data_IF_614053104660
#
_entry.id   IF_614053104660
#
_cell.length_a   1.000
_cell.length_b   1.000
_cell.length_c   1.000
_cell.angle_alpha   90.00
_cell.angle_beta   90.00
_cell.angle_gamma   90.00
#
_symmetry.space_group_name_H-M   'P 1'
#
loop_
_entity.id
_entity.type
_entity.pdbx_description
1 polymer ?
#
# COMPACT_ATOMS: atom_id res chain seq x y z
N UNK A 1 -30.78 -2.22 -7.63
CA UNK A 1 -29.84 -2.00 -6.64
C UNK A 1 -28.46 -1.44 -6.61
N UNK A 2 -28.46 -0.35 -6.50
CA UNK A 2 -27.05 0.33 -6.77
C UNK A 2 -26.35 -0.21 -5.67
N UNK A 3 -25.16 -1.28 -5.73
CA UNK A 3 -24.03 -1.38 -4.92
C UNK A 3 -22.76 -0.34 -5.43
N UNK A 4 -22.81 0.36 -4.44
CA UNK A 4 -21.91 1.64 -4.10
C UNK A 4 -20.36 1.23 -4.49
N UNK A 5 -19.85 1.26 -5.65
CA UNK A 5 -18.73 0.49 -6.39
C UNK A 5 -17.65 2.23 -6.08
N UNK A 6 -17.27 2.17 -4.84
CA UNK A 6 -16.39 2.61 -4.53
C UNK A 6 -15.09 2.64 -5.66
N UNK A 7 -14.81 3.63 -6.26
CA UNK A 7 -13.75 3.68 -7.10
C UNK A 7 -12.87 4.50 -6.82
N UNK A 8 -11.56 4.03 -5.93
CA UNK A 8 -10.83 4.90 -5.58
C UNK A 8 -9.45 4.57 -6.33
N UNK A 9 -9.21 6.20 -6.80
CA UNK A 9 -8.07 6.21 -7.91
C UNK A 9 -6.81 7.00 -7.14
N UNK A 10 -5.60 5.93 -7.09
CA UNK A 10 -4.19 6.22 -6.55
C UNK A 10 -3.38 7.05 -8.06
N UNK A 11 -2.95 8.35 -7.87
CA UNK A 11 -2.63 8.69 -8.55
C UNK A 11 -0.73 9.41 -8.26
N UNK A 12 0.40 9.15 -9.29
CA UNK A 12 1.40 9.79 -8.80
C UNK A 12 1.29 11.34 -9.09
N UNK A 13 2.31 11.99 -8.48
CA UNK A 13 2.56 13.26 -8.09
C UNK A 13 2.49 14.27 -9.36
N UNK A 14 2.59 13.69 -10.78
CA UNK A 14 2.49 14.49 -12.14
C UNK A 14 1.45 14.16 -12.50
N UNK A 15 0.56 13.08 -12.29
CA UNK A 15 -0.89 12.71 -12.66
C UNK A 15 -0.53 11.57 -13.79
N UNK A 16 0.65 11.56 -14.46
CA UNK A 16 0.96 10.52 -15.73
C UNK A 16 0.56 8.74 -15.06
N UNK A 17 0.60 8.47 -13.75
CA UNK A 17 -0.02 7.23 -13.45
C UNK A 17 -1.21 7.48 -12.90
N UNK A 18 -1.80 6.62 -12.77
CA UNK A 18 -3.24 6.34 -12.13
C UNK A 18 -3.57 4.65 -12.01
N UNK A 19 -3.82 4.31 -10.79
CA UNK A 19 -3.72 2.97 -10.57
C UNK A 19 -5.69 3.50 -9.80
N UNK A 20 -5.81 2.35 -10.79
CA UNK A 20 -8.30 1.88 -9.82
C UNK A 20 -8.57 0.91 -9.37
N UNK A 21 -8.61 0.96 -8.19
CA UNK A 21 -9.13 -0.16 -7.06
C UNK A 21 -10.77 0.01 -7.22
N UNK A 22 -11.38 -1.02 -6.97
CA UNK A 22 -12.65 -1.34 -6.98
C UNK A 22 -12.93 -1.50 -5.91
N UNK A 23 -14.13 -1.34 -5.36
CA UNK A 23 -14.69 -1.73 -4.06
C UNK A 23 -13.73 -1.26 -2.26
N UNK A 24 -14.26 -1.77 -1.57
CA UNK A 24 -13.56 -1.50 -0.27
C UNK A 24 -12.35 -2.01 -0.09
N UNK A 25 -11.12 -1.68 0.72
CA UNK A 25 -9.96 -2.23 0.52
C UNK A 25 -9.93 -2.80 1.63
N UNK A 26 -9.44 -4.30 1.87
CA UNK A 26 -9.30 -5.40 3.06
C UNK A 26 -8.80 -4.96 4.10
N UNK A 27 -8.22 -3.44 4.29
CA UNK A 27 -7.95 -2.80 5.23
C UNK A 27 -7.01 -1.49 4.95
N UNK A 28 -7.39 -0.71 5.54
CA UNK A 28 -6.15 0.91 5.94
C UNK A 28 -5.40 0.41 6.74
N UNK A 29 -4.03 0.57 6.41
CA UNK A 29 -3.04 0.02 7.37
C UNK A 29 -1.34 0.95 7.19
N UNK A 30 -0.94 1.09 8.54
CA UNK A 30 0.84 1.66 8.86
C UNK A 30 1.46 0.51 9.12
N UNK A 31 2.63 0.18 8.60
CA UNK A 31 3.29 -0.85 8.47
C UNK A 31 4.88 0.22 8.80
N UNK A 32 4.98 -0.66 9.99
CA UNK A 32 6.69 -0.10 10.19
C UNK A 32 7.69 -1.18 10.09
N UNK A 33 7.38 -2.60 9.71
CA UNK A 33 8.52 -2.70 9.42
C UNK A 33 9.76 -2.69 8.94
N UNK A 34 10.80 -3.69 8.88
CA UNK A 34 12.21 -3.01 8.57
C UNK A 34 12.03 -2.87 6.74
N UNK A 35 11.27 -3.52 6.36
CA UNK A 35 10.99 -3.54 4.76
C UNK A 35 10.89 -3.05 4.30
N UNK A 36 9.40 -2.26 4.54
CA UNK A 36 8.50 -1.35 4.47
C UNK A 36 9.71 0.07 4.90
N UNK A 37 10.37 0.21 5.64
CA UNK A 37 11.09 1.36 6.06
C UNK A 37 12.46 1.62 5.03
N UNK A 38 12.82 0.69 5.05
CA UNK A 38 14.23 0.66 3.99
C UNK A 38 13.56 1.13 2.77
N UNK A 39 12.32 0.07 2.12
CA UNK A 39 12.44 0.30 0.88
C UNK A 39 11.57 1.53 0.48
N UNK A 40 10.76 2.44 1.53
CA UNK A 40 10.29 3.99 1.81
C UNK A 40 11.67 4.74 1.57
N UNK A 41 12.81 4.54 2.60
CA UNK A 41 13.97 5.54 2.39
C UNK A 41 14.66 5.50 0.63
N UNK A 42 14.84 4.00 0.28
CA UNK A 42 15.39 3.57 -0.74
C UNK A 42 14.74 5.06 -1.65
N UNK A 43 13.38 4.84 -1.94
CA UNK A 43 12.53 5.55 -2.57
C UNK A 43 12.41 6.85 -2.80
N UNK A 44 12.51 7.30 -1.47
CA UNK A 44 12.55 8.81 -0.99
C UNK A 44 14.14 9.57 -1.36
N UNK A 45 14.96 8.61 -1.29
CA UNK A 45 16.05 8.73 -2.17
C UNK A 45 16.38 8.89 -3.58
N UNK A 46 15.58 9.03 -3.92
CA UNK A 46 15.32 9.26 -5.53
C UNK A 46 15.18 10.85 -5.72
N UNK A 47 15.87 11.40 -6.80
CA UNK A 47 15.45 12.77 -6.91
C UNK A 47 14.18 13.36 -7.35
N UNK A 48 13.50 14.46 -6.85
CA UNK A 48 12.18 15.02 -6.63
C UNK A 48 11.46 14.01 -6.33
N UNK A 49 11.65 12.60 -5.33
CA UNK A 49 10.54 12.08 -5.08
C UNK A 49 10.21 12.72 -3.91
N UNK A 50 8.64 12.42 -3.42
CA UNK A 50 7.97 13.19 -2.65
C UNK A 50 8.09 12.17 -1.05
N UNK A 51 7.47 12.57 -0.24
CA UNK A 51 7.77 11.59 1.38
C UNK A 51 7.17 10.14 0.81
N UNK A 52 7.31 9.02 1.54
CA UNK A 52 6.32 8.24 1.24
C UNK A 52 6.27 7.72 2.90
N UNK A 53 7.08 7.76 3.98
CA UNK A 53 6.69 7.51 5.34
C UNK A 53 6.00 8.88 5.80
N UNK A 54 5.50 8.28 7.06
CA UNK A 54 4.68 9.37 7.48
C UNK A 54 5.68 9.33 8.67
N UNK A 55 5.08 10.98 9.45
CA UNK A 55 5.99 11.21 10.42
C UNK A 55 6.72 10.49 11.29
N UNK A 56 6.04 9.53 11.45
CA UNK A 56 6.63 8.55 12.88
C UNK A 56 7.31 7.46 12.50
N UNK A 57 7.80 7.36 10.86
CA UNK A 57 8.13 6.48 10.10
C UNK A 57 7.43 5.31 9.13
N UNK A 58 6.67 5.21 9.46
CA UNK A 58 5.81 3.89 9.43
C UNK A 58 5.72 4.33 7.79
N UNK A 59 4.79 3.35 7.21
CA UNK A 59 4.37 3.73 5.73
C UNK A 59 2.60 3.02 5.75
N UNK A 60 1.93 4.10 5.16
CA UNK A 60 0.61 3.85 5.05
C UNK A 60 -0.12 3.11 3.01
N UNK A 61 -0.66 1.85 3.71
CA UNK A 61 -1.31 1.58 2.90
C UNK A 61 -2.86 1.40 2.56
N UNK A 62 -3.49 1.35 1.74
CA UNK A 62 -4.45 0.15 1.23
C UNK A 62 -4.11 -0.71 0.55
N UNK A 63 -4.86 -1.75 1.43
CA UNK A 63 -4.59 -3.21 0.90
C UNK A 63 -5.97 -3.95 0.21
N UNK A 64 -6.00 -4.40 -0.85
CA UNK A 64 -6.63 -4.37 -1.51
C UNK A 64 -6.62 -5.98 -2.15
N UNK A 65 -7.75 -6.60 -2.47
CA UNK A 65 -7.72 -7.81 -3.15
C UNK A 65 -6.40 -7.35 -4.78
N UNK A 66 -6.10 -8.43 -5.10
CA UNK A 66 -5.30 -8.39 -6.49
C UNK A 66 -5.98 -7.74 -7.70
N UNK A 67 -7.19 -8.77 -8.02
CA UNK A 67 -8.11 -8.57 -8.79
C UNK A 67 -8.96 -7.00 -8.83
N UNK A 68 -8.89 -6.64 -7.75
CA UNK A 68 -9.61 -5.11 -7.45
C UNK A 68 -8.83 -4.26 -7.76
N UNK A 69 -7.34 -4.40 -8.10
CA UNK A 69 -6.65 -3.24 -8.52
C UNK A 69 -6.19 -3.55 -10.13
N UNK A 70 -6.43 -2.27 -10.83
CA UNK A 70 -5.41 -1.85 -12.11
C UNK A 70 -4.96 -1.18 -12.73
N UNK A 71 -3.79 -1.12 -13.03
CA UNK A 71 -3.26 0.50 -13.88
C UNK A 71 -4.42 0.97 -14.98
N UNK A 72 -4.52 2.11 -14.84
CA UNK A 72 -5.55 2.47 -15.57
C UNK A 72 -4.82 3.49 -16.48
N UNK A 73 -3.43 3.79 -16.56
CA UNK A 73 -2.81 4.86 -17.44
C UNK A 73 -1.91 5.19 -16.82
N UNK A 74 -0.73 5.54 -17.90
CA UNK A 74 0.89 5.11 -17.66
C UNK A 74 1.87 4.07 -16.96
N UNK A 75 1.14 2.57 -16.88
CA UNK A 75 1.86 1.92 -16.79
C UNK A 75 3.42 1.25 -17.49
N UNK A 76 3.91 1.98 -18.63
CA UNK A 76 4.87 2.50 -18.94
C UNK A 76 6.09 3.01 -18.28
N UNK A 77 5.43 4.06 -17.42
CA UNK A 77 6.27 5.07 -16.15
C UNK A 77 6.56 4.19 -15.38
N UNK A 78 6.12 2.64 -14.99
CA UNK A 78 5.98 2.00 -13.89
C UNK A 78 7.01 1.04 -14.00
N UNK A 79 8.13 1.42 -12.68
CA UNK A 79 9.25 0.38 -12.40
C UNK A 79 9.54 -0.14 -10.71
N UNK A 80 9.79 -1.51 -11.21
CA UNK A 80 10.17 -2.29 -10.21
C UNK A 80 11.15 -1.46 -8.91
N UNK A 81 11.01 -1.90 -7.77
CA UNK A 81 12.42 -1.24 -6.76
C UNK A 81 12.05 -2.50 -5.86
N UNK A 82 13.13 -3.52 -5.47
CA UNK A 82 13.08 -3.98 -4.67
C UNK A 82 14.57 -3.51 -3.46
N UNK A 83 14.76 -3.96 -2.26
CA UNK A 83 15.62 -4.28 -1.51
C UNK A 83 16.61 -4.79 -1.63
N UNK A 84 16.32 -5.62 -2.33
CA UNK A 84 16.93 -6.99 -2.67
C UNK A 84 16.60 -7.83 -3.78
N UNK A 85 17.83 -8.05 -4.70
CA UNK A 85 17.32 -8.64 -5.75
C UNK A 85 16.30 -10.22 -6.07
N UNK A 86 16.75 -10.68 -4.70
CA UNK A 86 15.39 -11.50 -4.38
C UNK A 86 14.36 -11.79 -3.63
N UNK A 87 14.09 -10.36 -3.44
CA UNK A 87 13.18 -9.88 -2.74
C UNK A 87 11.70 -10.39 -3.86
N UNK A 88 10.79 -11.20 -3.43
CA UNK A 88 9.85 -11.29 -4.18
C UNK A 88 8.80 -9.72 -3.82
N UNK A 89 9.09 -8.64 -3.27
CA UNK A 89 7.88 -7.59 -3.00
C UNK A 89 8.78 -6.46 -3.76
N UNK A 90 7.77 -6.30 -5.25
CA UNK A 90 7.85 -4.90 -5.86
C UNK A 90 7.63 -3.98 -5.21
N UNK A 91 8.44 -2.30 -4.98
CA UNK A 91 7.37 -1.62 -5.22
C UNK A 91 7.38 -1.02 -6.56
N UNK A 92 6.38 -0.22 -6.67
CA UNK A 92 5.87 0.17 -8.17
C UNK A 92 5.98 1.70 -8.14
N UNK A 93 6.76 2.05 -8.87
CA UNK A 93 7.44 3.83 -9.12
C UNK A 93 7.01 4.32 -10.17
N UNK A 94 6.47 5.46 -10.04
CA UNK A 94 6.39 6.02 -11.27
C UNK A 94 7.28 6.96 -11.53
N UNK A 95 8.27 6.61 -13.09
CA UNK A 95 9.96 7.29 -13.22
C UNK A 95 9.40 8.84 -13.51
N UNK A 96 8.45 8.87 -13.97
CA UNK A 96 7.62 10.63 -14.21
C UNK A 96 8.16 11.74 -13.33
N UNK A 97 7.64 11.18 -11.92
CA UNK A 97 8.25 12.07 -10.84
C UNK A 97 8.51 11.10 -9.69
N UNK A 98 9.07 10.25 -9.36
CA UNK A 98 9.50 9.27 -8.77
C UNK A 98 8.83 8.78 -7.54
N UNK A 99 7.18 9.14 -7.70
CA UNK A 99 6.35 8.58 -6.64
C UNK A 99 6.22 6.71 -6.46
N UNK A 100 6.19 6.64 -5.31
CA UNK A 100 5.67 5.50 -5.09
C UNK A 100 4.09 5.45 -5.14
N UNK A 101 3.34 4.19 -5.52
CA UNK A 101 2.16 4.05 -6.21
C UNK A 101 1.89 2.65 -5.77
N UNK A 102 2.52 1.78 -6.08
CA UNK A 102 1.62 0.18 -5.69
C UNK A 102 2.66 -0.68 -5.42
N UNK A 103 2.41 -1.46 -4.45
CA UNK A 103 3.53 -2.45 -3.90
C UNK A 103 3.26 -3.54 -4.39
N UNK A 104 3.36 -4.68 -5.07
CA UNK A 104 3.37 -6.15 -5.71
C UNK A 104 3.81 -7.13 -5.21
N UNK A 105 3.66 -8.52 -5.29
CA UNK A 105 4.50 -9.60 -4.79
C UNK A 105 4.06 -10.55 -5.74
N UNK A 106 5.37 -11.09 -6.22
CA UNK A 106 6.03 -12.16 -7.48
C UNK A 106 5.64 -13.79 -6.47
N UNK A 107 4.94 -13.86 -5.04
CA UNK A 107 4.71 -15.09 -4.83
C UNK A 107 2.97 -15.03 -4.57
N UNK A 108 2.66 -16.57 -3.79
CA UNK A 108 1.23 -16.22 -3.51
C UNK A 108 0.53 -15.32 -2.94
N UNK A 109 0.69 -14.09 -2.57
CA UNK A 109 -0.18 -12.99 -2.02
C UNK A 109 -1.00 -13.09 -3.11
N UNK A 110 -2.67 -12.65 -2.78
CA UNK A 110 -3.58 -12.55 -3.43
C UNK A 110 -3.93 -10.85 -2.94
N UNK A 111 -2.67 -10.51 -2.82
CA UNK A 111 -3.28 -8.96 -2.70
C UNK A 111 -2.11 -7.92 -3.12
N UNK A 112 -2.56 -6.74 -3.29
CA UNK A 112 -1.52 -5.66 -3.42
C UNK A 112 -2.11 -4.66 -2.81
N UNK A 113 -1.05 -3.28 -2.82
CA UNK A 113 -1.16 -2.66 -1.50
C UNK A 113 -0.57 -0.98 -2.65
N UNK A 114 -1.58 -0.04 -2.33
CA UNK A 114 -1.80 0.95 -2.68
C UNK A 114 -1.21 2.19 -1.63
N UNK A 115 -0.02 2.67 -2.04
CA UNK A 115 0.62 3.58 -0.97
C UNK A 115 0.08 5.13 -0.40
N UNK A 116 -0.30 5.36 0.56
CA UNK A 116 -0.70 6.62 1.11
C UNK A 116 -0.73 7.71 0.47
N UNK A 117 0.88 7.95 0.36
CA UNK A 117 1.54 8.75 -0.14
C UNK A 117 1.59 8.82 -1.84
N UNK A 118 0.80 7.99 -2.79
CA UNK A 118 -0.25 8.54 -3.81
C UNK A 118 -1.01 9.45 -3.27
N UNK A 119 -1.28 10.78 -4.49
CA UNK A 119 -2.59 11.13 -4.42
C UNK A 119 -3.77 10.11 -4.35
N UNK A 120 -4.47 10.22 -3.69
CA UNK A 120 -5.59 9.51 -2.93
C UNK A 120 -7.18 10.30 -2.99
N UNK A 121 -8.16 10.46 -3.46
CA UNK A 121 -9.16 11.20 -3.08
C UNK A 121 -9.91 10.18 -2.32
N UNK A 122 -10.36 10.81 -1.05
CA UNK A 122 -11.05 9.97 -0.22
C UNK A 122 -10.68 8.84 0.39
N UNK A 123 -8.95 9.12 0.29
CA UNK A 123 -8.38 7.95 1.47
C UNK A 123 -9.41 7.58 2.55
N UNK A 124 -9.87 6.15 2.57
CA UNK A 124 -10.13 5.39 3.96
C UNK A 124 -9.59 6.00 4.84
N UNK A 125 -10.22 5.85 6.23
CA UNK A 125 -9.54 6.38 7.54
C UNK A 125 -8.70 5.02 7.98
N UNK A 126 -7.77 5.77 8.78
CA UNK A 126 -6.71 4.25 9.09
C UNK A 126 -7.44 3.75 9.84
N UNK A 127 -7.28 2.28 10.05
CA UNK A 127 -7.49 1.18 10.69
C UNK A 127 -6.70 0.50 11.69
N UNK A 128 -5.53 0.13 11.24
CA UNK A 128 -4.61 -0.41 12.30
C UNK A 128 -3.18 0.36 11.88
N UNK A 129 -2.21 -0.19 13.31
CA UNK A 129 -0.50 -0.01 12.83
C UNK A 129 -0.21 -1.17 13.18
N UNK A 130 0.60 -1.88 12.33
CA UNK A 130 1.18 -3.32 12.35
C UNK A 130 2.89 -3.17 12.51
N UNK A 131 3.61 -4.39 13.14
CA UNK A 131 4.69 -4.20 13.39
C UNK A 131 5.41 -2.80 13.80
N UNK A 132 4.74 -2.71 14.69
CA UNK A 132 4.92 -1.66 15.83
C UNK A 132 6.16 -1.49 17.04
N UNK A 133 6.81 -2.69 16.79
CA UNK A 133 8.16 -3.12 17.55
C UNK A 133 9.14 -2.80 16.64
N UNK A 134 9.36 -2.40 15.83
CA UNK A 134 10.26 -1.59 14.43
C UNK A 134 10.09 -0.04 14.12
N UNK A 135 8.92 0.51 14.96
CA UNK A 135 8.40 1.94 14.94
C UNK A 135 9.59 2.61 15.75
N UNK A 136 10.49 3.53 15.46
CA UNK A 136 11.03 4.66 16.43
C UNK A 136 10.38 4.93 17.11
N UNK A 137 11.31 6.32 18.01
CA UNK A 137 10.83 6.79 19.49
C UNK A 137 10.09 7.68 18.75
N UNK A 138 8.74 8.17 19.64
CA UNK A 138 8.13 9.00 19.51
C UNK A 138 6.35 8.82 20.19
N UNK A 139 5.51 9.77 19.96
CA UNK A 139 4.51 10.02 20.72
C UNK A 139 3.40 8.82 19.79
N UNK A 140 2.97 8.09 20.75
CA UNK A 140 1.70 6.70 19.87
C UNK A 140 0.57 7.95 19.23
N UNK A 141 0.14 7.76 18.20
CA UNK A 141 -1.41 7.54 18.32
C UNK A 141 -2.09 6.51 18.42
N UNK A 142 -2.47 6.80 19.82
CA UNK A 142 -3.48 5.45 20.24
C UNK A 142 -4.98 5.65 19.97
N UNK A 143 -5.80 6.53 18.63
CA UNK A 143 -6.72 6.39 18.40
C UNK A 143 -7.03 5.16 17.60
N UNK A 144 -5.20 4.46 17.08
CA UNK A 144 -6.07 3.67 16.05
C UNK A 144 -5.34 2.03 16.66
N UNK A 145 -6.01 1.49 16.54
CA UNK A 145 -4.99 0.03 17.15
C UNK A 145 -4.04 -0.38 16.76
N UNK A 146 -3.05 -0.50 17.51
CA UNK A 146 -1.30 -0.87 17.44
C UNK A 146 -1.16 -2.22 18.01
N UNK A 147 -0.61 -3.07 17.00
CA UNK A 147 0.74 -4.38 17.28
C UNK A 147 1.63 -4.35 16.67
N UNK A 148 2.23 -4.88 17.85
CA UNK A 148 3.95 -5.65 17.56
C UNK A 148 4.10 -5.96 16.36
N UNK A 149 3.56 -6.76 15.83
CA UNK A 149 3.11 -8.02 14.61
C UNK A 149 2.32 -7.57 13.76
N UNK A 150 1.97 -9.17 13.41
CA UNK A 150 0.95 -9.36 12.68
C UNK A 150 -0.02 -9.81 13.08
N UNK A 151 -1.69 -8.94 13.79
CA UNK A 151 -2.88 -9.37 14.02
C UNK A 151 -3.80 -10.47 13.53
N UNK A 152 -4.40 -11.26 14.52
CA UNK A 152 -5.16 -12.16 13.86
C UNK A 152 -6.18 -12.04 13.27
N UNK A 153 -7.02 -10.83 13.49
CA UNK A 153 -7.87 -10.13 12.74
C UNK A 153 -7.16 -9.67 11.69
N UNK A 154 -6.13 -9.24 11.39
CA UNK A 154 -5.54 -9.13 9.37
C UNK A 154 -5.39 -10.05 9.01
N UNK A 155 -4.90 -11.31 9.55
CA UNK A 155 -4.91 -12.72 8.80
C UNK A 155 -6.40 -13.49 8.39
N UNK A 156 -7.54 -13.21 9.25
CA UNK A 156 -8.64 -13.76 9.11
C UNK A 156 -8.91 -12.39 8.10
N UNK A 157 -8.89 -11.37 7.83
CA UNK A 157 -9.94 -10.66 6.77
C UNK A 157 -8.95 -10.88 5.38
N UNK A 158 -7.45 -11.22 5.56
CA UNK A 158 -6.68 -11.36 4.18
C UNK A 158 -7.74 -12.81 3.42
N UNK A 159 -7.09 -13.98 4.59
CA UNK A 159 -7.95 -15.33 4.19
C UNK A 159 -9.60 -14.90 3.62
N UNK A 160 -10.29 -14.56 4.81
CA UNK A 160 -11.64 -14.02 4.04
C UNK A 160 -11.24 -13.59 2.28
N UNK A 161 -10.59 -12.37 2.33
CA UNK A 161 -10.48 -12.00 0.89
C UNK A 161 -10.17 -13.15 0.24
N UNK A 162 -9.24 -13.31 0.45
CA UNK A 162 -8.75 -15.07 -0.71
C UNK A 162 -10.03 -16.06 -1.15
N UNK A 163 -10.80 -16.12 0.01
CA UNK A 163 -12.05 -16.97 -0.46
C UNK A 163 -12.85 -16.42 -1.30
N UNK A 164 -12.96 -14.92 -1.04
CA UNK A 164 -13.90 -14.37 -1.63
C UNK A 164 -13.57 -14.21 -3.43
N UNK A 165 -12.22 -13.62 -3.50
CA UNK A 165 -11.71 -13.89 -5.09
C UNK A 165 -11.75 -15.31 -5.52
N UNK A 166 -11.77 -16.55 -5.01
CA UNK A 166 -11.94 -17.98 -5.36
C UNK A 166 -13.32 -17.84 -5.73
N UNK A 167 -14.69 -17.40 -5.21
CA UNK A 167 -15.61 -17.81 -5.51
C UNK A 167 -16.12 -16.47 -6.61
N UNK A 168 -15.13 -16.01 -6.73
CA UNK A 168 -16.01 -14.34 -7.88
C UNK A 168 -16.85 -13.57 -7.41
N UNK A 169 -16.60 -13.47 -6.14
CA UNK A 169 -17.13 -12.34 -5.42
C UNK A 169 -16.66 -11.12 -4.70
#
# INVERSE_FOLDING_TARGET
MNGNSWQLIARCACGKVEAEAAGAPITSAVCYCDDCQAGARQIEALPNAGRVREPDGGVGYLVYRKDRVRIRQGAEFLRAYKIRDNSATNRMVATCCNTAVILTFEDSKHWVNLYHSSSIANTPPLQIRICTKYRGEGAVDTTVPSFQGYPIRLLAKLLAARFAMLLGR
#
